data_IF_095606865769
#
_entry.id   IF_095606865769
#
_cell.length_a   1.000
_cell.length_b   1.000
_cell.length_c   1.000
_cell.angle_alpha   90.00
_cell.angle_beta   90.00
_cell.angle_gamma   90.00
#
_symmetry.space_group_name_H-M   'P 1'
#
loop_
_entity.id
_entity.type
_entity.pdbx_description
1 polymer ?
#
# COMPACT_ATOMS: atom_id res chain seq x y z
N UNK A 1 -14.14 -7.00 -0.58
CA UNK A 1 -13.14 -7.08 0.08
C UNK A 1 -13.34 -7.31 1.74
N UNK A 2 -12.59 -7.94 2.18
CA UNK A 2 -12.76 -8.43 3.61
C UNK A 2 -12.75 -6.99 4.72
N UNK A 3 -13.38 -6.52 5.43
CA UNK A 3 -13.84 -5.31 5.94
C UNK A 3 -12.91 -5.67 7.70
N UNK A 4 -11.45 -5.11 7.59
CA UNK A 4 -10.23 -5.25 8.78
C UNK A 4 -10.74 -4.05 9.54
N UNK A 5 -10.75 -4.08 10.99
CA UNK A 5 -10.82 -3.24 12.40
C UNK A 5 -10.07 -1.94 11.47
N UNK A 6 -10.71 -0.86 12.02
CA UNK A 6 -9.50 0.58 11.99
C UNK A 6 -8.76 0.31 12.86
N UNK A 7 -7.21 0.77 12.22
CA UNK A 7 -6.17 0.82 13.04
C UNK A 7 -5.55 3.24 12.56
N UNK A 8 -5.18 3.36 13.71
CA UNK A 8 -4.51 4.69 13.44
C UNK A 8 -3.27 4.60 12.87
N UNK A 9 -2.63 3.04 12.29
CA UNK A 9 -1.76 2.99 11.70
C UNK A 9 -1.18 3.69 10.36
N UNK A 10 -2.45 3.78 9.44
CA UNK A 10 -2.16 4.93 8.46
C UNK A 10 -1.31 6.35 8.43
N UNK A 11 -1.24 6.92 9.70
CA UNK A 11 -0.33 8.29 9.82
C UNK A 11 1.26 7.50 9.93
N UNK A 12 1.65 6.61 10.08
CA UNK A 12 3.23 5.92 9.77
C UNK A 12 3.32 5.26 8.41
N UNK A 13 2.59 5.10 7.81
CA UNK A 13 2.40 4.13 6.33
C UNK A 13 2.19 5.27 5.10
N UNK A 14 2.98 4.69 4.07
CA UNK A 14 3.39 5.72 2.38
C UNK A 14 2.93 4.90 1.45
N UNK A 15 3.01 5.47 0.99
CA UNK A 15 2.65 4.57 -0.54
C UNK A 15 3.53 3.44 -1.29
N UNK A 16 5.08 3.64 -0.58
CA UNK A 16 6.35 2.62 -0.80
C UNK A 16 5.78 2.05 -2.04
N UNK A 17 6.20 2.73 -3.20
CA UNK A 17 6.09 2.33 -4.44
C UNK A 17 7.74 1.30 -5.03
N UNK A 18 8.77 2.25 -4.71
CA UNK A 18 9.89 1.66 -4.66
C UNK A 18 10.32 0.18 -3.72
N UNK A 19 9.65 0.26 -2.78
CA UNK A 19 10.01 -1.19 -1.95
C UNK A 19 9.12 -1.83 -2.25
N UNK A 20 7.74 -2.11 -2.96
CA UNK A 20 6.46 -2.52 -3.31
C UNK A 20 7.25 -3.26 -4.71
N UNK A 21 7.79 -2.38 -5.64
CA UNK A 21 8.26 -2.96 -6.88
C UNK A 21 9.37 -4.09 -6.58
N UNK A 22 10.46 -3.38 -5.13
CA UNK A 22 11.81 -4.26 -5.10
C UNK A 22 10.98 -5.76 -4.74
N UNK A 23 10.13 -5.50 -3.39
CA UNK A 23 9.66 -7.09 -3.25
C UNK A 23 9.08 -8.00 -4.40
N UNK A 24 8.25 -7.15 -5.75
CA UNK A 24 7.57 -7.92 -6.55
C UNK A 24 9.10 -8.11 -7.83
N UNK A 25 9.38 -7.73 -7.66
CA UNK A 25 11.07 -8.17 -8.65
C UNK A 25 11.75 -9.38 -8.11
N UNK A 26 11.91 -9.31 -6.33
CA UNK A 26 12.30 -10.91 -5.69
C UNK A 26 11.49 -11.53 -5.91
N UNK A 27 10.37 -11.69 -5.47
CA UNK A 27 9.27 -12.46 -5.93
C UNK A 27 9.66 -13.43 -7.30
N UNK A 28 9.41 -12.01 -8.27
CA UNK A 28 9.58 -12.92 -9.76
C UNK A 28 10.98 -13.93 -9.74
N UNK A 29 11.74 -13.18 -9.07
CA UNK A 29 13.13 -13.94 -8.95
C UNK A 29 13.45 -15.52 -8.40
N UNK A 30 11.91 -15.62 -7.71
CA UNK A 30 11.80 -16.91 -7.42
C UNK A 30 12.13 -17.16 -5.61
N UNK A 31 12.54 -15.76 -4.96
CA UNK A 31 12.50 -15.56 -3.59
C UNK A 31 11.20 -15.39 -2.70
N UNK A 32 11.03 -15.99 -1.77
CA UNK A 32 9.80 -16.22 -0.63
C UNK A 32 10.12 -14.79 0.62
N UNK A 33 8.59 -14.55 0.80
CA UNK A 33 8.89 -13.09 1.29
C UNK A 33 9.47 -13.33 2.93
N UNK A 34 9.44 -14.34 3.11
CA UNK A 34 10.16 -14.87 4.25
C UNK A 34 12.02 -14.52 4.31
N UNK A 35 12.69 -15.43 3.04
CA UNK A 35 13.97 -14.98 2.62
C UNK A 35 13.90 -13.10 1.96
N UNK A 36 12.72 -12.56 1.61
CA UNK A 36 13.33 -10.96 1.43
C UNK A 36 13.27 -10.14 2.98
N UNK A 37 12.40 -10.76 3.83
CA UNK A 37 12.43 -10.04 4.97
C UNK A 37 13.77 -10.61 5.74
N UNK A 38 14.61 -11.16 6.02
CA UNK A 38 16.09 -11.84 6.02
C UNK A 38 16.44 -10.33 5.39
N UNK A 39 16.65 -10.45 4.29
CA UNK A 39 17.08 -9.78 3.46
C UNK A 39 17.45 -8.30 3.71
N UNK A 40 16.10 -7.76 3.81
CA UNK A 40 15.23 -6.25 4.30
C UNK A 40 16.22 -6.00 5.85
N UNK A 41 16.36 -7.15 6.77
CA UNK A 41 17.08 -7.15 7.98
C UNK A 41 18.20 -7.10 8.13
N UNK A 42 19.01 -7.80 6.84
CA UNK A 42 20.92 -7.53 7.03
C UNK A 42 21.16 -6.85 5.93
N UNK A 43 20.46 -6.42 5.37
CA UNK A 43 21.02 -5.70 4.24
C UNK A 43 20.41 -4.45 3.95
N UNK A 44 19.23 -3.81 4.41
CA UNK A 44 18.36 -2.51 4.58
C UNK A 44 17.91 -2.74 2.88
N UNK A 45 17.66 -3.71 2.32
CA UNK A 45 17.34 -3.54 0.89
C UNK A 45 16.25 -2.39 0.86
N UNK A 46 15.73 -1.95 1.39
CA UNK A 46 14.95 -0.45 1.34
C UNK A 46 15.92 0.59 1.76
N UNK A 47 16.58 1.05 2.05
CA UNK A 47 17.79 1.99 2.76
C UNK A 47 16.85 2.60 3.35
N UNK A 48 16.08 2.22 4.39
CA UNK A 48 15.46 3.03 5.19
C UNK A 48 16.54 3.23 6.68
N UNK A 49 16.18 4.44 7.50
CA UNK A 49 16.75 4.72 8.22
C UNK A 49 17.24 4.41 9.58
N UNK A 50 16.25 3.32 10.34
CA UNK A 50 16.26 2.57 11.27
C UNK A 50 16.01 1.01 10.97
N UNK A 51 16.67 -0.05 11.83
CA UNK A 51 15.81 -1.02 11.11
C UNK A 51 14.33 -1.27 11.62
N UNK A 52 13.97 -0.64 12.35
CA UNK A 52 12.61 -0.49 12.91
C UNK A 52 11.62 -0.21 11.91
N UNK A 53 12.30 1.04 11.40
CA UNK A 53 11.40 1.75 9.75
C UNK A 53 11.44 0.82 8.87
N UNK A 54 12.85 -0.01 8.30
CA UNK A 54 12.93 -1.05 8.18
C UNK A 54 11.74 -2.24 8.02
N UNK A 55 11.74 -2.99 9.05
CA UNK A 55 10.07 -3.65 8.79
C UNK A 55 9.09 -3.36 9.31
N UNK A 56 9.01 -1.93 9.59
CA UNK A 56 7.83 -1.41 9.71
C UNK A 56 7.16 -1.26 7.97
N UNK A 57 8.25 -0.98 7.06
CA UNK A 57 8.17 -1.25 5.09
C UNK A 57 7.85 -2.49 5.43
N UNK A 58 8.40 -3.40 5.18
CA UNK A 58 8.84 -4.58 5.06
C UNK A 58 6.93 -5.20 5.38
N UNK A 59 6.70 -4.77 6.72
CA UNK A 59 5.51 -5.61 7.47
C UNK A 59 4.12 -5.04 6.09
N UNK A 60 4.15 -4.03 5.76
CA UNK A 60 3.00 -3.31 5.28
C UNK A 60 2.71 -3.50 3.98
N UNK A 61 3.97 -3.09 3.15
CA UNK A 61 4.58 -3.32 2.09
C UNK A 61 4.01 -5.44 1.70
N UNK A 62 4.73 -6.05 2.70
CA UNK A 62 4.39 -7.63 2.38
C UNK A 62 2.69 -8.34 2.42
N UNK A 63 2.41 -6.93 3.75
CA UNK A 63 1.08 -6.49 3.82
C UNK A 63 -0.09 -6.74 2.83
N UNK A 64 0.14 -5.96 2.04
CA UNK A 64 -0.38 -5.40 0.43
C UNK A 64 -0.85 -5.91 -0.85
N UNK A 65 1.09 -6.75 -0.49
CA UNK A 65 1.06 -7.74 -1.62
C UNK A 65 0.20 -9.16 -1.48
N UNK A 66 0.35 -9.21 -0.09
CA UNK A 66 -0.65 -10.70 0.05
C UNK A 66 -2.45 -10.35 0.12
N UNK A 67 -2.42 -9.14 -0.52
CA UNK A 67 -4.21 -8.84 -0.73
C UNK A 67 -4.51 -9.18 -2.57
N UNK A 68 -3.39 -9.39 -3.05
CA UNK A 68 -3.52 -9.62 -4.32
C UNK A 68 -3.23 -11.25 -4.56
N UNK A 69 -4.07 -11.82 -5.85
CA UNK A 69 -3.48 -13.45 -6.32
C UNK A 69 -2.16 -13.37 -6.58
N UNK A 70 -1.57 -14.72 -6.54
CA UNK A 70 -0.05 -14.76 -7.20
C UNK A 70 0.36 -14.57 -8.50
N UNK A 71 -0.84 -14.12 -9.57
CA UNK A 71 -0.87 -14.27 -10.51
C UNK A 71 -0.39 -12.72 -11.06
N UNK A 72 -0.88 -11.92 -10.03
CA UNK A 72 -0.45 -10.45 -10.30
C UNK A 72 0.94 -9.76 -10.49
N UNK A 73 1.95 -10.88 -10.22
CA UNK A 73 3.64 -10.66 -10.00
C UNK A 73 4.11 -10.63 -11.49
N UNK A 74 3.29 -11.34 -12.55
CA UNK A 74 3.71 -11.95 -13.71
C UNK A 74 3.28 -10.14 -14.54
N UNK A 75 1.71 -9.82 -14.34
CA UNK A 75 1.44 -8.47 -15.00
C UNK A 75 2.24 -7.66 -14.74
N UNK A 76 2.10 -7.30 -13.28
CA UNK A 76 3.08 -6.37 -12.57
C UNK A 76 4.74 -5.69 -13.34
N UNK A 77 5.14 -7.11 -13.54
CA UNK A 77 6.85 -7.13 -14.48
C UNK A 77 6.51 -7.04 -15.75
N UNK A 78 4.97 -6.95 -16.58
CA UNK A 78 4.86 -6.74 -17.71
C UNK A 78 4.35 -5.22 -17.97
N UNK A 79 3.66 -4.62 -16.78
CA UNK A 79 3.33 -3.38 -17.02
C UNK A 79 3.90 -1.93 -16.87
N UNK A 80 3.84 -1.08 -17.58
CA UNK A 80 4.27 0.25 -17.44
C UNK A 80 4.42 0.88 -15.92
N UNK A 81 5.42 1.87 -15.63
CA UNK A 81 5.10 2.00 -14.40
C UNK A 81 3.45 3.31 -14.06
N UNK A 82 2.58 3.47 -14.41
CA UNK A 82 1.39 3.82 -14.40
C UNK A 82 0.81 2.82 -13.81
N UNK A 83 0.82 1.42 -14.48
CA UNK A 83 -0.06 0.68 -13.98
C UNK A 83 0.28 -0.38 -12.82
N UNK A 84 1.86 -0.17 -12.84
CA UNK A 84 2.88 -0.77 -11.25
C UNK A 84 2.31 0.35 -10.46
N UNK A 85 1.78 1.33 -10.63
CA UNK A 85 1.41 2.63 -9.43
C UNK A 85 -0.26 2.03 -8.91
N UNK A 86 -1.02 1.61 -10.12
CA UNK A 86 -2.69 1.18 -10.08
C UNK A 86 -2.46 -0.14 -8.94
N UNK A 87 -1.58 -1.28 -8.82
CA UNK A 87 -1.67 -2.38 -8.37
C UNK A 87 -1.01 -1.86 -6.90
N UNK A 88 -0.04 -1.11 -6.78
CA UNK A 88 0.31 -0.38 -5.53
C UNK A 88 -1.38 0.66 -4.47
N UNK A 89 -1.78 1.18 -5.44
CA UNK A 89 -3.00 1.82 -4.80
C UNK A 89 -4.03 0.81 -3.96
N UNK A 90 -4.14 -0.22 -5.50
CA UNK A 90 -5.36 -1.26 -5.32
C UNK A 90 -5.17 -1.82 -4.00
N UNK A 91 -3.85 -2.65 -4.13
CA UNK A 91 -3.50 -3.49 -3.15
C UNK A 91 -3.31 -2.71 -1.48
N UNK A 92 -3.03 -0.90 -1.73
CA UNK A 92 -3.15 -0.56 -0.36
C UNK A 92 -4.59 -0.30 0.18
N UNK A 93 -5.58 0.12 -0.82
CA UNK A 93 -6.57 0.08 -0.30
C UNK A 93 -7.42 -1.18 -0.13
N UNK A 94 -7.43 -2.29 -0.31
CA UNK A 94 -7.43 -3.81 -0.35
C UNK A 94 -6.64 -3.91 1.63
N UNK A 95 -5.39 -3.46 1.44
CA UNK A 95 -4.75 -3.94 2.79
C UNK A 95 -5.54 -2.73 4.33
N UNK A 96 -5.94 -1.53 3.79
CA UNK A 96 -6.44 -0.54 4.73
C UNK A 96 -8.06 -0.42 4.73
N UNK A 97 -8.68 -0.39 5.18
CA UNK A 97 -10.38 -0.73 5.07
C UNK A 97 -10.42 0.84 5.40
N UNK A 98 -10.00 1.98 5.97
CA UNK A 98 -9.71 3.30 6.63
C UNK A 98 -9.64 4.14 5.35
N UNK A 99 -8.36 3.81 4.61
CA UNK A 99 -7.81 4.02 3.79
C UNK A 99 -8.85 4.03 2.23
N UNK A 100 -9.85 2.60 2.29
CA UNK A 100 -10.60 2.58 1.17
C UNK A 100 -12.03 3.27 1.42
N UNK A 101 -12.83 3.35 2.91
CA UNK A 101 -13.73 4.20 3.29
C UNK A 101 -13.05 5.41 2.80
N UNK A 102 -11.63 5.97 3.10
CA UNK A 102 -11.75 7.39 2.45
C UNK A 102 -11.89 7.70 0.99
N UNK A 103 -11.15 7.05 0.43
CA UNK A 103 -11.10 6.64 -0.92
C UNK A 103 -12.82 7.02 -1.53
N UNK A 104 -13.61 5.86 -0.99
CA UNK A 104 -15.07 5.90 -1.40
C UNK A 104 -15.51 6.79 -0.80
N UNK A 105 -15.90 7.25 0.51
CA UNK A 105 -16.84 8.14 0.60
C UNK A 105 -16.58 9.75 0.17
N UNK A 106 -15.31 9.91 0.71
CA UNK A 106 -14.88 11.53 -0.03
C UNK A 106 -14.39 11.70 -0.99
N UNK A 107 -13.64 11.12 -1.56
CA UNK A 107 -12.93 11.16 -3.04
C UNK A 107 -13.11 11.41 -4.20
N UNK A 108 -14.66 9.97 -3.95
CA UNK A 108 -15.15 9.73 -4.96
C UNK A 108 -16.40 10.42 -4.93
N UNK A 109 -17.29 10.79 -3.51
CA UNK A 109 -18.18 11.87 -3.88
C UNK A 109 -17.65 13.11 -4.67
N UNK A 110 -16.30 13.51 -4.18
CA UNK A 110 -16.10 14.99 -4.82
C UNK A 110 -15.73 14.58 -6.33
N UNK A 111 -15.13 13.88 -6.84
CA UNK A 111 -14.92 13.34 -8.08
C UNK A 111 -15.99 13.42 -9.18
N UNK A 112 -17.49 12.30 -8.30
CA UNK A 112 -18.80 12.80 -9.02
C UNK A 112 -19.24 13.86 -9.57
N UNK A 113 -18.91 15.05 -8.45
CA UNK A 113 -19.54 16.57 -8.43
C UNK A 113 -17.92 17.15 -9.06
N UNK A 114 -17.38 17.25 -9.52
CA UNK A 114 -16.20 17.61 -10.47
C UNK A 114 -15.73 18.74 -9.43
N UNK A 115 -15.53 18.27 -8.06
CA UNK A 115 -14.25 19.07 -7.24
C UNK A 115 -13.15 17.91 -7.38
N UNK A 116 -12.14 18.75 -8.04
CA UNK A 116 -10.70 18.66 -7.70
C UNK A 116 -9.88 18.40 -6.51
N UNK A 117 -10.41 19.13 -5.41
CA UNK A 117 -9.85 19.58 -3.58
C UNK A 117 -10.04 19.08 -3.18
N UNK A 118 -9.15 18.44 -2.13
CA UNK A 118 -9.50 17.66 -0.92
C UNK A 118 -9.19 19.27 0.10
N UNK A 119 -10.31 18.95 1.20
CA UNK A 119 -10.13 20.31 2.04
C UNK A 119 -9.71 19.53 4.04
N UNK A 120 -9.56 20.45 4.66
CA UNK A 120 -9.58 19.97 5.64
C UNK A 120 -10.76 19.76 6.61
N UNK A 121 -11.53 20.52 5.82
CA UNK A 121 -13.25 19.90 5.87
C UNK A 121 -13.58 18.45 5.94
N UNK A 122 -13.38 17.94 4.60
CA UNK A 122 -13.74 17.06 4.26
C UNK A 122 -13.07 15.44 4.73
N UNK A 123 -11.52 16.05 5.65
CA UNK A 123 -11.30 14.98 6.46
C UNK A 123 -11.90 14.59 7.75
N UNK A 124 -11.76 16.30 8.41
CA UNK A 124 -12.68 16.01 9.52
C UNK A 124 -14.12 15.50 9.56
N UNK A 125 -14.51 15.90 8.72
CA UNK A 125 -15.66 15.13 8.46
C UNK A 125 -15.78 13.63 8.29
N UNK A 126 -15.28 12.71 7.70
CA UNK A 126 -15.28 11.87 7.41
C UNK A 126 -14.36 11.31 8.78
N UNK A 127 -13.91 11.62 9.86
CA UNK A 127 -12.74 11.15 11.11
C UNK A 127 -13.86 11.55 12.32
N UNK A 128 -14.58 12.26 12.09
CA UNK A 128 -16.03 12.47 13.29
C UNK A 128 -17.21 11.43 12.98
N UNK A 129 -16.81 10.65 11.79
CA UNK A 129 -18.41 9.72 11.22
C UNK A 129 -18.06 8.18 11.43
N UNK A 130 -16.89 7.80 11.77
CA UNK A 130 -15.72 6.62 12.13
C UNK A 130 -15.65 6.50 13.50
#
# INVERSE_FOLDING_TARGET
MEKKPYSAGAVKMSFWFMEFRKVVELLAAGKTLEEIKEMNKNENIFGAPTAARANQIFVTVSGRIKTLDKSFVEVFQKSDVAMQKIFVLVSSLAYDSLFFEFVYEVIREKLILGADTLTDSDIRIFFKDK
#
